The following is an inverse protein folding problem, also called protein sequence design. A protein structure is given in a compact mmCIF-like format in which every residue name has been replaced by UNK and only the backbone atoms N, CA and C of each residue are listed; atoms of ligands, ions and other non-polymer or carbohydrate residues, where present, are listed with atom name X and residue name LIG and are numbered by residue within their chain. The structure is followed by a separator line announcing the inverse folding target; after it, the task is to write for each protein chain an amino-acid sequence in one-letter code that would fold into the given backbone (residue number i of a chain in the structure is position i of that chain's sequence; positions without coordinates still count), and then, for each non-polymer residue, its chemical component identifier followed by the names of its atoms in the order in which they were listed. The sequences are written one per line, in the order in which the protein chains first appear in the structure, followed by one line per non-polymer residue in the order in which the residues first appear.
data_IF_777218207345
#
_entry.id   IF_777218207345
#
_cell.length_a   1.000
_cell.length_b   1.000
_cell.length_c   1.000
_cell.angle_alpha   90.00
_cell.angle_beta   90.00
_cell.angle_gamma   90.00
#
_symmetry.space_group_name_H-M   'P 1'
#
loop_
_entity.id
_entity.type
_entity.pdbx_description
1 polymer ?
#
# COMPACT_ATOMS: atom_id res chain seq x y z
N UNK A 1 4.92 6.61 -13.99
CA UNK A 1 4.20 5.44 -13.42
C UNK A 1 2.61 5.70 -12.72
N UNK A 2 2.18 5.08 -12.11
CA UNK A 2 0.33 5.58 -11.80
C UNK A 2 0.30 5.98 -10.10
N UNK A 3 -0.16 6.29 -9.62
CA UNK A 3 -0.54 6.42 -8.45
C UNK A 3 -1.99 6.74 -8.08
N UNK A 4 -2.03 5.34 -7.28
CA UNK A 4 -3.75 5.16 -6.88
C UNK A 4 -3.92 5.72 -5.70
N UNK A 5 -5.29 6.09 -5.35
CA UNK A 5 -5.14 7.17 -4.01
C UNK A 5 -6.66 6.39 -3.48
N UNK A 6 -6.47 6.21 -2.27
CA UNK A 6 -7.37 6.06 -1.05
C UNK A 6 -8.73 7.00 -1.12
N UNK A 7 -9.37 6.70 0.29
CA UNK A 7 -10.41 7.49 0.06
C UNK A 7 -10.39 8.91 0.22
N UNK A 8 -10.76 10.15 -0.82
CA UNK A 8 -10.41 11.55 -0.27
C UNK A 8 -10.86 12.02 0.86
N UNK A 9 -9.82 12.60 1.64
CA UNK A 9 -9.93 13.17 2.97
C UNK A 9 -9.82 12.38 4.47
N UNK A 10 -9.26 11.04 3.90
CA UNK A 10 -8.91 9.98 4.93
C UNK A 10 -7.45 10.31 5.41
N UNK A 11 -7.21 10.37 6.46
CA UNK A 11 -5.68 10.57 6.99
C UNK A 11 -4.74 9.30 6.84
N UNK A 12 -4.75 8.31 6.35
CA UNK A 12 -4.64 6.90 5.53
C UNK A 12 -4.06 7.67 4.04
N UNK A 13 -4.99 8.10 3.42
CA UNK A 13 -4.80 8.51 2.25
C UNK A 13 -4.11 9.86 1.87
N UNK A 14 -3.87 10.72 3.00
CA UNK A 14 -3.24 11.80 2.91
C UNK A 14 -1.93 11.12 3.13
N UNK A 15 -1.63 10.78 4.34
CA UNK A 15 0.06 10.40 5.02
C UNK A 15 0.48 8.99 4.59
N UNK A 16 -0.24 8.37 3.41
CA UNK A 16 0.40 7.22 2.33
C UNK A 16 0.99 8.52 1.31
N UNK A 17 -0.14 9.45 0.62
CA UNK A 17 0.16 9.77 -0.65
C UNK A 17 1.21 11.10 -0.24
N UNK A 18 1.35 11.87 0.96
CA UNK A 18 2.21 12.85 0.77
C UNK A 18 3.70 11.60 1.05
N UNK A 19 4.12 10.42 1.72
CA UNK A 19 5.56 9.88 2.15
C UNK A 19 5.91 9.27 0.30
N UNK A 20 5.19 8.99 -0.55
CA UNK A 20 5.42 8.64 -1.38
C UNK A 20 5.37 9.86 -2.44
N UNK A 21 5.17 11.33 -2.53
CA UNK A 21 5.10 12.32 -3.18
C UNK A 21 6.72 12.47 -2.71
N UNK A 22 7.13 12.51 -1.13
CA UNK A 22 8.34 13.20 -0.84
C UNK A 22 9.57 12.03 -1.02
N UNK A 23 9.38 11.44 -1.04
CA UNK A 23 10.14 9.97 -1.33
C UNK A 23 10.59 10.22 -2.81
N UNK A 24 9.35 9.98 -4.01
CA UNK A 24 9.66 10.01 -5.05
C UNK A 24 9.92 10.94 -5.71
N UNK A 25 10.25 12.37 -4.93
CA UNK A 25 11.01 13.42 -5.33
C UNK A 25 12.33 13.59 -5.92
N UNK A 26 13.23 12.80 -4.78
CA UNK A 26 14.69 12.38 -4.45
C UNK A 26 14.94 11.29 -6.18
N UNK A 27 14.11 11.18 -7.31
CA UNK A 27 14.12 10.35 -8.20
C UNK A 27 13.16 11.33 -9.42
N UNK A 28 14.11 12.33 -10.20
CA UNK A 28 13.52 13.37 -10.70
C UNK A 28 13.37 12.83 -12.31
N UNK A 29 14.41 11.35 -12.69
CA UNK A 29 13.91 10.69 -14.07
C UNK A 29 12.37 10.06 -13.91
N UNK A 30 12.14 9.57 -12.97
CA UNK A 30 10.62 8.82 -12.26
C UNK A 30 9.30 9.70 -12.70
N UNK A 31 8.13 10.04 -13.46
CA UNK A 31 7.53 10.85 -13.34
C UNK A 31 6.05 10.31 -13.07
N UNK A 32 5.37 10.71 -12.41
CA UNK A 32 4.02 10.08 -11.89
C UNK A 32 3.01 11.01 -13.37
N UNK A 33 2.75 10.78 -14.37
CA UNK A 33 1.78 10.41 -15.38
C UNK A 33 0.52 10.88 -15.39
N UNK A 34 0.12 9.88 -13.99
CA UNK A 34 -1.85 9.94 -14.03
C UNK A 34 -1.73 9.83 -12.06
N UNK A 35 -2.57 10.31 -11.48
CA UNK A 35 -2.94 10.12 -9.90
C UNK A 35 -4.51 10.22 -10.04
N UNK A 36 -4.97 8.97 -9.18
CA UNK A 36 -6.40 8.80 -9.19
C UNK A 36 -7.24 8.04 -7.99
N UNK A 37 -8.38 8.86 -7.79
CA UNK A 37 -9.03 7.39 -6.33
C UNK A 37 -9.30 6.46 -6.83
N UNK A 38 -9.06 5.34 -6.46
CA UNK A 38 -9.61 3.98 -5.93
C UNK A 38 -10.72 3.78 -4.88
N UNK A 39 -10.33 4.98 -3.70
CA UNK A 39 -10.90 4.80 -2.61
C UNK A 39 -10.99 3.37 -1.73
N UNK A 40 -9.86 2.60 -1.65
CA UNK A 40 -9.63 1.79 -1.12
C UNK A 40 -10.15 0.97 -1.52
N UNK A 41 -10.18 0.45 -2.77
CA UNK A 41 -11.73 0.00 -3.13
C UNK A 41 -10.96 -1.37 -4.86
N UNK A 42 -10.81 -2.26 -4.46
CA UNK A 42 -10.60 -3.92 -5.39
C UNK A 42 -10.83 -3.31 -6.66
N UNK A 43 -12.37 -3.41 -6.83
CA UNK A 43 -12.91 -3.15 -8.10
C UNK A 43 -13.05 -1.71 -8.54
N UNK A 44 -13.27 -0.31 -8.08
CA UNK A 44 -12.57 0.25 -8.61
C UNK A 44 -11.37 0.75 -8.70
N UNK A 45 -10.37 -0.02 -8.12
CA UNK A 45 -8.83 -0.03 -8.75
C UNK A 45 -8.57 -0.34 -10.40
N UNK A 46 -9.61 -2.04 -10.51
CA UNK A 46 -9.49 -2.37 -11.38
C UNK A 46 -9.92 -0.65 -12.59
N UNK A 47 -11.34 -1.09 -12.40
CA UNK A 47 -11.59 0.16 -13.92
C UNK A 47 -10.69 1.46 -13.69
N UNK A 48 -10.93 1.55 -12.67
CA UNK A 48 -9.15 3.19 -12.88
C UNK A 48 -8.05 2.78 -13.62
N UNK A 49 -7.62 1.65 -12.95
CA UNK A 49 -6.35 1.42 -13.67
C UNK A 49 -6.37 0.99 -15.23
N UNK A 50 -7.13 0.33 -15.55
CA UNK A 50 -7.63 -0.23 -16.74
C UNK A 50 -7.49 0.82 -17.45
N UNK A 51 -8.29 2.17 -17.37
CA UNK A 51 -8.64 3.58 -18.06
C UNK A 51 -7.19 4.27 -17.99
N UNK A 52 -6.78 4.21 -16.57
CA UNK A 52 -5.25 5.64 -17.04
C UNK A 52 -4.21 4.23 -17.76
N UNK A 53 -3.79 3.01 -17.64
CA UNK A 53 -2.98 2.38 -18.38
C UNK A 53 -2.93 2.77 -20.00
N UNK A 54 -4.53 2.74 -20.41
CA UNK A 54 -4.96 3.26 -21.94
C UNK A 54 -4.66 4.30 -22.28
N UNK A 55 -4.40 5.27 -21.28
CA UNK A 55 -4.29 6.87 -21.39
C UNK A 55 -2.95 7.02 -21.34
N UNK A 56 -1.94 5.92 -21.02
CA UNK A 56 -0.73 5.66 -20.34
C UNK A 56 0.36 4.21 -20.51
N UNK A 57 0.09 3.83 -22.08
CA UNK A 57 0.88 2.75 -22.42
C UNK A 57 1.97 2.32 -22.01
N UNK A 58 3.19 3.48 -21.76
CA UNK A 58 4.14 3.23 -21.34
C UNK A 58 4.65 3.07 -19.82
N UNK A 59 3.56 3.27 -18.84
CA UNK A 59 3.68 3.31 -17.51
C UNK A 59 4.82 1.96 -16.85
N UNK A 60 6.04 2.00 -16.38
CA UNK A 60 6.83 0.83 -15.79
C UNK A 60 6.21 0.43 -14.37
N UNK A 61 5.42 1.27 -13.78
CA UNK A 61 4.97 1.06 -12.25
C UNK A 61 3.81 1.79 -12.03
N UNK A 62 3.22 1.01 -10.89
CA UNK A 62 1.91 1.71 -10.07
C UNK A 62 2.17 1.45 -8.69
N UNK A 63 1.92 2.81 -7.94
CA UNK A 63 2.11 2.98 -6.96
C UNK A 63 0.16 2.92 -6.13
N UNK A 64 0.06 2.08 -5.34
CA UNK A 64 -1.36 2.05 -4.66
C UNK A 64 -1.29 2.36 -3.01
N UNK A 65 -2.25 3.24 -2.86
CA UNK A 65 -1.52 3.28 -1.47
C UNK A 65 -2.30 2.49 -0.50
N UNK A 66 -2.66 1.23 -1.09
CA UNK A 66 -3.35 0.31 -0.29
C UNK A 66 -3.36 -1.52 -0.63
N UNK A 67 -3.27 -2.36 -0.84
CA UNK A 67 -2.79 -3.56 -0.79
C UNK A 67 -4.60 -3.71 -1.77
N UNK A 68 -5.31 -3.60 -1.22
CA UNK A 68 -6.96 -3.64 -2.30
C UNK A 68 -6.69 -2.73 -3.63
N UNK A 69 -6.38 -1.59 -3.87
CA UNK A 69 -6.14 -1.57 -4.85
C UNK A 69 -5.25 -1.45 -5.92
N UNK A 70 -3.98 -2.13 -5.48
CA UNK A 70 -2.67 -2.28 -5.99
C UNK A 70 -3.20 -3.97 -6.59
N UNK A 71 -4.04 -4.76 -6.00
CA UNK A 71 -4.29 -5.82 -6.53
C UNK A 71 -5.69 -5.65 -7.68
N UNK A 72 -6.94 -5.03 -7.26
CA UNK A 72 -7.40 -4.13 -8.45
C UNK A 72 -6.56 -4.09 -10.03
N UNK A 73 -5.60 -3.16 -9.69
CA UNK A 73 -4.40 -2.95 -10.95
C UNK A 73 -3.99 -4.52 -11.11
N UNK A 74 -3.14 -5.18 -9.98
CA UNK A 74 -2.45 -6.51 -10.94
C UNK A 74 -3.84 -6.99 -11.94
N UNK A 75 -5.25 -7.32 -11.43
CA UNK A 75 -5.72 -7.58 -12.50
C UNK A 75 -6.01 -7.18 -13.40
N UNK A 76 -5.94 -5.65 -13.75
CA UNK A 76 -5.86 -4.99 -14.58
C UNK A 76 -4.83 -5.23 -15.82
N UNK A 77 -3.52 -5.61 -14.87
CA UNK A 77 -2.63 -5.74 -15.64
C UNK A 77 -2.51 -7.39 -16.34
N UNK A 78 -3.14 -8.01 -16.02
CA UNK A 78 -3.14 -9.58 -16.07
C UNK A 78 -1.55 -9.86 -16.02
N UNK A 79 -0.80 -10.48 -17.10
CA UNK A 79 0.26 -10.70 -17.56
C UNK A 79 1.39 -9.77 -17.14
N UNK A 80 0.99 -8.67 -17.84
CA UNK A 80 2.18 -7.29 -17.12
C UNK A 80 2.21 -7.46 -16.05
N UNK A 81 1.86 -7.58 -14.96
CA UNK A 81 2.38 -7.54 -13.63
C UNK A 81 2.91 -8.34 -13.46
N UNK A 82 4.07 -7.52 -12.62
CA UNK A 82 5.22 -8.06 -12.14
C UNK A 82 6.77 -8.26 -13.14
N UNK A 83 6.12 -8.55 -14.36
CA UNK A 83 6.88 -8.32 -15.73
C UNK A 83 7.11 -7.08 -15.97
N UNK A 84 6.27 -6.18 -16.85
CA UNK A 84 6.32 -5.24 -17.62
C UNK A 84 6.03 -3.85 -16.50
N UNK A 85 5.38 -3.97 -15.72
CA UNK A 85 5.22 -2.94 -14.47
C UNK A 85 5.26 -3.29 -12.98
N UNK A 86 5.69 -2.90 -12.66
CA UNK A 86 5.76 -2.97 -11.12
C UNK A 86 4.78 -2.75 -10.10
N UNK A 87 3.88 -3.09 -9.69
CA UNK A 87 2.82 -2.74 -8.49
C UNK A 87 3.34 -3.04 -6.96
N UNK A 88 3.11 -1.93 -6.37
CA UNK A 88 3.34 -1.73 -4.87
C UNK A 88 2.09 -0.84 -3.95
N UNK A 89 2.23 -2.01 -3.22
CA UNK A 89 0.99 -1.95 -2.61
C UNK A 89 1.16 -1.37 -0.86
N UNK A 90 0.06 -1.48 -0.12
CA UNK A 90 0.85 -0.89 1.02
C UNK A 90 -0.41 -1.69 2.24
N UNK A 91 -0.39 -2.33 3.57
CA UNK A 91 -1.44 -2.96 4.40
C UNK A 91 -0.32 -3.90 4.93
N UNK A 92 -0.15 -4.95 4.08
CA UNK A 92 0.62 -6.78 4.22
C UNK A 92 -0.20 -7.50 4.38
N UNK A 93 -1.61 -7.49 3.55
CA UNK A 93 -2.84 -8.63 3.45
C UNK A 93 -2.60 -9.92 3.52
N UNK A 94 -2.79 -10.76 3.43
CA UNK A 94 -2.81 -11.85 3.17
C UNK A 94 -3.24 -11.96 1.45
N UNK A 95 -3.66 -11.41 0.83
CA UNK A 95 -3.35 -11.19 -0.77
C UNK A 95 -2.64 -10.45 -1.29
N UNK A 96 -2.34 -9.66 -1.04
CA UNK A 96 -1.15 -8.49 -0.93
C UNK A 96 0.17 -9.72 -0.79
N UNK A 97 0.31 -10.28 0.36
CA UNK A 97 1.38 -11.41 0.59
C UNK A 97 1.77 -12.59 -0.26
N UNK A 98 0.49 -13.01 -0.79
CA UNK A 98 -0.02 -14.34 -1.79
C UNK A 98 0.51 -13.20 -3.01
N UNK A 99 0.02 -12.24 -3.25
CA UNK A 99 0.24 -11.73 -4.36
C UNK A 99 1.76 -11.64 -4.53
N UNK A 100 2.54 -10.92 -4.06
CA UNK A 100 4.28 -11.18 -3.67
C UNK A 100 5.17 -12.19 -4.04
N UNK A 101 4.00 -13.71 -3.17
CA UNK A 101 4.77 -14.93 -3.67
C UNK A 101 4.60 -15.00 -4.94
N UNK A 102 3.31 -15.09 -5.96
CA UNK A 102 3.29 -15.20 -7.32
C UNK A 102 4.54 -14.63 -8.01
N UNK A 103 4.89 -13.10 -7.56
CA UNK A 103 5.32 -11.81 -8.32
C UNK A 103 4.90 -10.92 -9.16
N UNK A 104 3.43 -11.09 -8.83
CA UNK A 104 2.74 -10.01 -9.03
C UNK A 104 2.46 -8.35 -8.55
N UNK A 105 2.94 -8.95 -7.02
CA UNK A 105 2.96 -7.51 -6.74
C UNK A 105 4.62 -7.84 -6.22
N UNK A 106 4.87 -6.44 -6.29
CA UNK A 106 6.70 -5.89 -5.97
C UNK A 106 6.79 -6.09 -4.66
N UNK A 107 6.02 -5.24 -3.84
CA UNK A 107 6.22 -5.09 -2.59
C UNK A 107 4.81 -4.53 -1.87
N UNK A 108 4.69 -4.67 -0.35
CA UNK A 108 3.32 -4.13 0.32
C UNK A 108 4.17 -3.40 1.80
N UNK A 109 3.91 -2.07 2.01
CA UNK A 109 4.19 -1.60 3.29
C UNK A 109 3.25 -2.34 4.55
N UNK A 110 3.64 -3.14 5.53
CA UNK A 110 3.22 -3.84 6.22
C UNK A 110 2.70 -2.96 7.63
N UNK A 111 1.51 -2.76 7.91
CA UNK A 111 1.03 -1.90 8.97
C UNK A 111 1.44 -2.88 10.58
N UNK A 112 1.86 -4.16 10.35
CA UNK A 112 1.64 -4.66 12.33
C UNK A 112 0.20 -4.85 12.83
N UNK A 113 -0.80 -4.84 12.16
CA UNK A 113 -2.37 -4.93 13.01
C UNK A 113 -2.39 -5.28 14.57
N UNK A 114 -1.60 -6.48 14.60
CA UNK A 114 -1.71 -7.39 15.75
C UNK A 114 -0.76 -6.30 16.85
N UNK A 115 0.32 -5.83 16.73
CA UNK A 115 0.94 -4.88 17.27
C UNK A 115 0.36 -3.64 17.58
N UNK A 116 -0.41 -3.08 16.54
CA UNK A 116 -1.28 -2.10 17.01
C UNK A 116 -2.28 -2.41 18.04
N UNK A 117 -2.73 -3.32 17.77
CA UNK A 117 -4.14 -3.71 18.60
C UNK A 117 -3.63 -3.91 20.14
N UNK A 118 -2.51 -4.59 19.94
CA UNK A 118 -2.12 -4.97 21.13
C UNK A 118 -1.87 -3.89 22.35
N UNK A 119 -0.63 -2.86 21.57
CA UNK A 119 -0.52 -1.53 22.28
C UNK A 119 -1.71 -0.69 22.78
N UNK A 120 -2.55 -0.73 21.61
CA UNK A 120 -3.81 0.05 22.00
C UNK A 120 -4.34 -0.62 23.55
N UNK A 121 -4.76 -2.05 23.18
CA UNK A 121 -5.38 -2.96 24.64
C UNK A 121 -4.35 -2.60 25.93
N UNK A 122 -2.74 -2.30 26.13
CA UNK A 122 -2.11 -2.19 26.80
C UNK A 122 -2.50 -0.76 27.08
N UNK A 123 -2.26 0.07 26.45
CA UNK A 123 -2.36 1.95 26.90
C UNK A 123 -4.13 2.18 27.36
N UNK A 124 -5.04 1.51 26.81
CA UNK A 124 -6.52 1.00 27.68
C UNK A 124 -6.18 0.89 28.99
N UNK A 125 -5.97 -0.20 28.95
CA UNK A 125 -5.13 -0.99 30.58
C UNK A 125 -4.72 -0.15 31.46
N UNK A 126 -3.36 0.48 31.24
CA UNK A 126 -2.80 1.82 31.46
C UNK A 126 -3.71 2.86 32.64
N UNK A 127 -4.66 3.44 31.10
CA UNK A 127 -5.98 4.27 31.84
C UNK A 127 -6.49 3.70 32.96
N UNK A 128 -7.04 2.56 32.71
CA UNK A 128 -7.71 1.95 33.94
C UNK A 128 -7.55 1.75 35.19
N UNK A 129 -6.06 1.05 35.00
CA UNK A 129 -5.22 1.17 36.51
C UNK A 129 -5.24 2.24 37.00
N UNK A 130 -5.40 3.32 36.43
CA UNK A 130 -5.07 4.83 37.14
C UNK A 130 -3.89 5.49 36.73
N UNK A 131 -3.09 5.21 35.68
CA UNK A 131 -1.94 5.65 35.17
C UNK A 131 -2.27 6.43 33.76
N UNK A 132 -1.58 7.38 33.37
CA UNK A 132 -1.06 7.99 31.94
C UNK A 132 -1.00 7.32 30.66
N UNK A 133 -1.45 7.45 29.34
CA UNK A 133 -0.91 6.72 28.07
C UNK A 133 0.03 7.88 27.68
N UNK A 134 0.49 7.30 26.87
CA UNK A 134 1.36 7.62 25.67
C UNK A 134 0.65 8.20 24.71
N UNK A 135 0.59 9.99 24.40
CA UNK A 135 -0.07 10.16 23.41
C UNK A 135 -0.42 9.90 22.38
N UNK A 136 0.98 9.17 21.87
CA UNK A 136 1.73 8.67 20.44
C UNK A 136 2.67 7.46 20.15
N UNK A 137 2.14 6.32 20.21
CA UNK A 137 3.26 5.33 19.56
C UNK A 137 3.38 4.68 18.51
N UNK A 138 4.45 5.25 18.10
CA UNK A 138 4.68 4.66 16.72
C UNK A 138 4.89 3.58 16.79
N UNK A 139 4.04 2.67 15.73
CA UNK A 139 4.53 1.22 15.49
C UNK A 139 5.34 1.65 14.27
N UNK A 140 6.38 0.71 14.15
CA UNK A 140 7.52 0.32 13.06
C UNK A 140 6.40 -0.41 11.77
N UNK A 141 6.47 -0.05 10.64
CA UNK A 141 5.99 -0.43 9.14
C UNK A 141 6.92 -0.77 8.64
N UNK A 142 6.98 -2.30 8.11
CA UNK A 142 7.51 -3.47 7.53
C UNK A 142 7.41 -2.78 6.20
N UNK A 143 8.13 -3.05 4.85
CA UNK A 143 8.58 -3.22 3.87
C UNK A 143 8.73 -4.68 3.74
N UNK A 144 7.49 -5.12 2.89
CA UNK A 144 7.86 -6.80 2.50
C UNK A 144 8.22 -6.73 1.07
N UNK A 145 9.00 -7.84 0.57
CA UNK A 145 9.15 -8.18 -0.50
C UNK A 145 9.50 -10.01 -0.69
N UNK A 146 9.58 -10.11 -1.93
CA UNK A 146 10.21 -11.78 -1.86
C UNK A 146 11.07 -12.09 -0.59
N UNK A 147 11.97 -10.98 -0.22
CA UNK A 147 13.14 -11.49 0.46
C UNK A 147 13.15 -12.07 1.89
N UNK A 148 12.04 -11.08 2.67
CA UNK A 148 11.20 -11.47 3.75
C UNK A 148 10.09 -11.75 3.63
N UNK A 149 9.26 -12.39 3.06
CA UNK A 149 8.29 -12.54 2.80
C UNK A 149 7.94 -14.22 3.76
N UNK A 150 9.05 -14.62 3.89
CA UNK A 150 9.27 -15.86 4.56
C UNK A 150 8.86 -15.62 6.34
N UNK A 151 8.85 -14.40 7.25
CA UNK A 151 9.00 -14.18 8.05
C UNK A 151 7.42 -13.42 8.58
N UNK A 152 6.56 -13.16 6.84
CA UNK A 152 5.30 -12.69 7.83
C UNK A 152 4.12 -14.13 7.21
N UNK A 153 4.87 -15.73 7.03
CA UNK A 153 4.16 -16.55 6.76
C UNK A 153 3.64 -17.02 7.99
N UNK A 154 2.54 -16.88 8.46
CA UNK A 154 1.79 -17.81 9.63
C UNK A 154 1.48 -19.36 9.16
#
# INVERSE_FOLDING_TARGET
MILLQGIPGSSASRDRGQGFTDGISAYPNIKVVAKQTASFDRAKALDVATNLMQANPNVKAIFAENDEMALGAIEALGAKAGKDVKVVGFDGTADGLAAIQKGTLAATIAQQPAQLGSLAVEQAKTLLDGGQATAQIPVPVVTVTTANLADFKK
#
